data_IF_137725998907
#
_entry.id   IF_137725998907
#
_cell.length_a   1.000
_cell.length_b   1.000
_cell.length_c   1.000
_cell.angle_alpha   90.00
_cell.angle_beta   90.00
_cell.angle_gamma   90.00
#
_symmetry.space_group_name_H-M   'P 1'
#
loop_
_entity.id
_entity.type
_entity.pdbx_description
1 polymer ?
#
# COMPACT_ATOMS: atom_id res chain seq x y z
N UNK A 1 -24.90 11.85 -30.93
CA UNK A 1 -24.62 10.95 -29.71
C UNK A 1 -22.99 10.76 -29.62
N UNK A 2 -22.10 11.92 -29.25
CA UNK A 2 -21.12 11.15 -29.07
C UNK A 2 -20.64 9.89 -27.85
N UNK A 3 -20.74 8.84 -28.25
CA UNK A 3 -20.20 8.28 -27.13
C UNK A 3 -19.16 8.02 -26.44
N UNK A 4 -19.75 8.57 -25.50
CA UNK A 4 -18.00 8.91 -24.43
C UNK A 4 -17.31 7.74 -24.44
N UNK A 5 -15.95 7.65 -24.77
CA UNK A 5 -15.02 6.66 -24.56
C UNK A 5 -15.22 6.12 -23.07
N UNK A 6 -15.23 4.85 -23.15
CA UNK A 6 -15.20 4.55 -21.29
C UNK A 6 -13.23 4.70 -20.96
N UNK A 7 -13.33 4.66 -19.62
CA UNK A 7 -11.69 4.86 -19.72
C UNK A 7 -11.27 3.30 -19.56
N UNK A 8 -11.06 2.85 -20.94
CA UNK A 8 -11.10 1.65 -20.97
C UNK A 8 -9.33 1.51 -20.70
N UNK A 9 -8.66 0.28 -19.88
CA UNK A 9 -7.40 0.02 -20.31
C UNK A 9 -6.20 0.89 -19.36
N UNK A 10 -6.21 0.79 -18.52
CA UNK A 10 -5.35 1.36 -17.60
C UNK A 10 -4.80 0.21 -17.01
N UNK A 11 -5.18 -0.89 -17.68
CA UNK A 11 -4.41 -2.48 -16.98
C UNK A 11 -2.95 -2.52 -17.50
N UNK A 12 -2.43 -2.94 -16.40
CA UNK A 12 -1.06 -3.46 -16.19
C UNK A 12 -1.06 -5.03 -16.99
N UNK A 13 0.00 -5.09 -17.79
CA UNK A 13 -0.34 -6.53 -18.84
C UNK A 13 -0.49 -7.60 -17.63
N UNK A 14 0.32 -7.79 -16.50
CA UNK A 14 0.55 -8.47 -15.21
C UNK A 14 -1.10 -8.54 -14.80
N UNK A 15 -1.88 -7.58 -14.43
CA UNK A 15 -2.97 -7.85 -14.19
C UNK A 15 -3.83 -7.99 -15.06
N UNK A 16 -3.81 -7.91 -16.37
CA UNK A 16 -4.56 -8.49 -17.02
C UNK A 16 -4.52 -9.88 -17.40
N UNK A 17 -3.03 -10.44 -17.32
CA UNK A 17 -2.75 -11.75 -17.26
C UNK A 17 -3.45 -12.76 -16.57
N UNK A 18 -3.75 -12.08 -15.33
CA UNK A 18 -4.35 -12.79 -14.17
C UNK A 18 -5.70 -11.82 -14.18
N UNK A 19 -6.40 -11.69 -15.33
CA UNK A 19 -7.93 -11.60 -15.54
C UNK A 19 -8.25 -10.26 -14.33
N UNK A 20 -7.76 -9.49 -13.60
CA UNK A 20 -7.75 -8.68 -12.36
C UNK A 20 -8.01 -7.43 -13.27
N UNK A 21 -8.57 -6.44 -12.53
CA UNK A 21 -8.72 -4.87 -12.20
C UNK A 21 -7.40 -4.62 -11.65
N UNK A 22 -6.88 -3.30 -11.96
CA UNK A 22 -5.59 -2.63 -11.64
C UNK A 22 -5.56 -2.67 -10.49
N UNK A 23 -7.05 -2.24 -9.83
CA UNK A 23 -7.79 -1.93 -8.26
C UNK A 23 -7.44 -3.15 -7.59
N UNK A 24 -7.79 -4.06 -8.15
CA UNK A 24 -7.77 -5.46 -7.58
C UNK A 24 -6.15 -6.09 -7.29
N UNK A 25 -5.65 -5.93 -8.29
CA UNK A 25 -4.41 -6.03 -8.71
C UNK A 25 -3.01 -5.55 -7.38
N UNK A 26 -3.71 -3.95 -7.25
CA UNK A 26 -2.66 -3.37 -6.10
C UNK A 26 -2.78 -3.76 -5.04
N UNK A 27 -4.47 -4.15 -4.55
CA UNK A 27 -4.85 -4.94 -3.15
C UNK A 27 -4.63 -5.87 -3.14
N UNK A 28 -4.14 -6.90 -3.66
CA UNK A 28 -4.08 -8.23 -3.43
C UNK A 28 -2.24 -8.29 -3.49
N UNK A 29 -1.25 -7.37 -4.07
CA UNK A 29 -0.04 -7.52 -3.88
C UNK A 29 0.06 -6.54 -2.75
N UNK A 30 -0.70 -5.61 -2.38
CA UNK A 30 -0.12 -5.15 -0.99
C UNK A 30 -0.94 -5.76 0.49
N UNK A 31 -1.82 -6.78 0.31
CA UNK A 31 -2.10 -8.12 0.82
C UNK A 31 -1.05 -8.86 1.02
N UNK A 32 -0.68 -9.57 -0.13
CA UNK A 32 0.54 -10.31 0.41
C UNK A 32 2.02 -9.88 0.54
N UNK A 33 2.17 -8.49 0.43
CA UNK A 33 3.36 -7.60 1.43
C UNK A 33 2.93 -7.76 2.67
N UNK A 34 1.69 -7.57 3.83
CA UNK A 34 1.77 -7.64 4.72
C UNK A 34 1.71 -8.76 5.44
N UNK A 35 1.60 -9.85 4.52
CA UNK A 35 1.64 -11.54 4.83
C UNK A 35 3.46 -11.76 5.64
N UNK A 36 4.32 -11.06 4.33
CA UNK A 36 5.56 -11.45 4.43
C UNK A 36 6.53 -10.32 5.29
N UNK A 37 5.91 -9.53 5.41
CA UNK A 37 6.68 -8.36 6.16
C UNK A 37 6.08 -7.76 7.86
N UNK A 38 7.24 -8.29 8.58
CA UNK A 38 6.51 -7.74 9.88
C UNK A 38 6.17 -5.70 10.09
N UNK A 39 6.66 -5.22 9.69
CA UNK A 39 6.94 -4.03 9.89
C UNK A 39 7.21 -3.37 8.58
N UNK A 40 6.19 -2.75 7.73
CA UNK A 40 6.83 -1.91 6.53
C UNK A 40 6.30 -0.31 6.53
N UNK A 41 7.55 0.47 6.79
CA UNK A 41 7.35 1.95 6.27
C UNK A 41 6.71 2.72 5.42
N UNK A 42 5.61 3.41 6.06
CA UNK A 42 4.72 4.15 4.29
C UNK A 42 6.13 4.67 3.19
N UNK A 43 7.17 5.33 3.46
CA UNK A 43 8.45 4.98 2.20
C UNK A 43 8.57 4.12 1.58
N UNK A 44 8.96 3.32 2.39
CA UNK A 44 9.51 1.45 1.46
C UNK A 44 8.41 1.68 0.86
N UNK A 45 7.19 0.63 1.60
CA UNK A 45 5.90 0.82 0.56
C UNK A 45 5.94 1.46 -0.37
N UNK A 46 5.89 2.51 -0.66
CA UNK A 46 5.41 3.47 -2.43
C UNK A 46 7.02 3.20 -2.70
N UNK A 47 7.82 3.09 -2.49
CA UNK A 47 9.41 2.86 -3.08
C UNK A 47 9.14 1.23 -3.70
N UNK A 48 9.01 -0.05 -2.79
CA UNK A 48 8.14 -1.13 -3.35
C UNK A 48 6.85 -1.01 -4.67
N UNK A 49 6.21 -0.31 -4.73
CA UNK A 49 5.16 -0.08 -5.41
C UNK A 49 5.44 0.64 -6.46
N UNK A 50 6.46 1.31 -6.79
CA UNK A 50 7.31 1.91 -8.14
C UNK A 50 8.24 0.77 -8.47
N UNK A 51 8.66 -0.41 -7.72
CA UNK A 51 9.45 -1.40 -8.50
C UNK A 51 8.63 -2.17 -9.02
N UNK A 52 7.44 -2.58 -8.35
CA UNK A 52 6.23 -3.41 -9.25
C UNK A 52 5.80 -2.96 -10.02
N UNK A 53 5.47 -1.52 -9.70
CA UNK A 53 4.65 -0.81 -11.12
C UNK A 53 5.34 0.60 -11.23
N UNK A 54 6.48 0.69 -12.55
CA UNK A 54 6.82 1.26 -12.67
C UNK A 54 6.20 2.62 -13.69
N UNK A 55 5.00 1.74 -14.32
CA UNK A 55 4.38 2.85 -14.84
C UNK A 55 3.23 3.96 -14.44
N UNK A 56 3.66 5.82 -14.98
CA UNK A 56 3.14 6.64 -14.09
C UNK A 56 1.53 6.78 -13.94
N UNK A 57 0.67 6.04 -15.12
CA UNK A 57 -0.55 5.42 -15.38
C UNK A 57 -0.80 4.73 -13.49
N UNK A 58 -0.12 4.39 -13.25
CA UNK A 58 -0.09 3.76 -12.02
C UNK A 58 0.06 4.74 -10.40
N UNK A 59 0.91 5.71 -10.89
CA UNK A 59 1.39 6.76 -9.63
C UNK A 59 0.49 7.15 -8.87
N UNK A 60 -0.75 7.43 -8.99
CA UNK A 60 -2.05 7.92 -8.63
C UNK A 60 -2.55 6.51 -7.53
N UNK A 61 -2.27 5.45 -7.45
CA UNK A 61 -2.60 4.19 -6.51
C UNK A 61 -1.61 3.86 -5.96
N UNK A 62 -0.48 4.66 -5.83
CA UNK A 62 0.87 4.37 -4.57
C UNK A 62 -0.18 4.74 -3.34
N UNK A 63 -0.57 5.88 -3.42
CA UNK A 63 -1.52 6.30 -2.10
C UNK A 63 -2.10 4.92 -1.65
N UNK A 64 -3.55 4.67 -2.31
CA UNK A 64 -4.54 3.56 -2.05
C UNK A 64 -3.58 2.10 -1.98
N UNK A 65 -2.57 1.97 -2.13
CA UNK A 65 -1.43 0.95 -1.48
C UNK A 65 -1.14 0.97 -0.42
N UNK A 66 -0.05 2.10 0.01
CA UNK A 66 0.01 2.37 1.31
C UNK A 66 -0.71 2.13 2.16
N UNK A 67 -2.41 3.15 2.02
CA UNK A 67 -3.28 2.98 3.30
C UNK A 67 -4.07 1.72 3.10
N UNK A 68 -3.39 0.65 2.13
CA UNK A 68 -4.07 -1.02 2.37
C UNK A 68 -3.18 -1.35 2.59
N UNK A 69 -1.97 -1.71 2.77
CA UNK A 69 -0.91 -2.01 3.72
C UNK A 69 -1.15 -1.75 5.29
N UNK A 70 -1.28 -0.39 5.87
CA UNK A 70 -0.96 -0.02 7.05
C UNK A 70 -3.09 -0.33 7.90
N UNK A 71 -4.43 -0.24 7.01
CA UNK A 71 -5.65 -1.01 7.13
C UNK A 71 -5.22 -2.55 7.41
N UNK A 72 -4.49 -3.24 6.66
CA UNK A 72 -4.19 -4.51 7.18
C UNK A 72 -3.22 -5.05 8.26
N UNK A 73 -1.84 -4.52 8.08
CA UNK A 73 -0.98 -4.59 9.23
C UNK A 73 -1.98 -3.86 11.00
N UNK A 74 -2.60 -3.53 10.70
CA UNK A 74 -3.69 -2.68 11.60
C UNK A 74 -4.78 -3.79 12.16
N UNK A 75 -5.30 -4.21 11.19
CA UNK A 75 -6.20 -5.52 11.40
C UNK A 75 -5.35 -6.64 11.77
N UNK A 76 -4.36 -6.81 11.50
CA UNK A 76 -3.67 -8.51 11.98
C UNK A 76 -2.93 -7.96 13.51
N UNK A 77 -3.07 -7.32 14.03
CA UNK A 77 -2.46 -6.45 15.48
C UNK A 77 -3.76 -6.48 16.13
N UNK A 78 -4.91 -6.40 15.46
CA UNK A 78 -6.29 -6.32 16.21
C UNK A 78 -6.90 -8.15 16.37
N UNK A 79 -6.36 -8.52 15.59
CA UNK A 79 -6.85 -9.76 15.49
C UNK A 79 -5.66 -10.76 16.24
N UNK A 80 -4.46 -10.12 16.76
CA UNK A 80 -3.47 -11.23 17.38
C UNK A 80 -3.76 -10.67 18.43
N UNK A 81 -4.71 -9.44 18.65
CA UNK A 81 -4.97 -9.30 20.35
C UNK A 81 -3.68 -8.30 20.99
N UNK A 82 -2.82 -8.26 19.85
CA UNK A 82 -1.44 -7.06 20.16
C UNK A 82 -1.97 -5.96 20.36
N UNK A 83 -1.90 -4.77 21.37
CA UNK A 83 -2.09 -3.42 21.43
C UNK A 83 -1.05 -2.96 20.31
N UNK A 84 -1.64 -1.77 19.12
CA UNK A 84 -0.81 -1.23 18.53
C UNK A 84 0.36 -0.66 18.81
N UNK A 85 1.27 -0.89 18.40
CA UNK A 85 3.22 -0.47 18.87
C UNK A 85 3.23 1.20 19.14
N UNK A 86 3.05 0.92 20.41
CA UNK A 86 3.19 2.88 20.86
C UNK A 86 4.34 3.04 20.73
N UNK A 87 4.53 4.38 19.91
CA UNK A 87 5.43 5.11 19.19
C UNK A 87 6.21 5.48 20.29
N UNK A 88 7.58 5.56 20.78
CA UNK A 88 8.10 5.89 22.31
C UNK A 88 8.14 7.15 21.65
N UNK A 89 7.35 8.40 22.50
CA UNK A 89 7.67 9.55 22.26
C UNK A 89 9.18 9.95 22.56
N UNK A 90 9.67 10.98 21.71
CA UNK A 90 11.24 11.20 22.10
C UNK A 90 11.26 11.99 23.61
N UNK A 91 11.89 11.57 24.20
CA UNK A 91 11.96 11.60 25.39
C UNK A 91 13.32 12.79 25.32
N UNK A 92 13.05 14.26 25.07
CA UNK A 92 14.35 15.03 24.69
C UNK A 92 14.44 15.40 26.80
N UNK A 93 14.62 14.87 27.30
CA UNK A 93 15.31 15.83 28.51
C UNK A 93 16.32 16.87 28.36
N UNK A 94 15.78 18.50 28.20
CA UNK A 94 16.81 19.10 28.33
C UNK A 94 17.22 19.95 30.06
N UNK A 95 18.40 18.53 30.38
CA UNK A 95 19.22 19.38 31.47
C UNK A 95 19.72 20.62 31.69
N UNK A 96 19.19 21.76 31.29
CA UNK A 96 19.66 22.65 31.98
C UNK A 96 20.91 23.08 33.09
N UNK A 97 21.85 23.35 32.98
CA UNK A 97 23.12 23.49 34.32
C UNK A 97 22.83 24.51 35.25
#
# INVERSE_FOLDING_TARGET
MPAGRPKANRQLAHCREAGLSCRECVRQAAANLVQISADLDSGLARQIFFLIYPEQACASMATEFVQSIHRQADGRLAAAGLPPAAVPAPRWQAAVA
#
